data_IF_631285203111
#
_entry.id   IF_631285203111
#
_cell.length_a   1.000
_cell.length_b   1.000
_cell.length_c   1.000
_cell.angle_alpha   90.00
_cell.angle_beta   90.00
_cell.angle_gamma   90.00
#
_symmetry.space_group_name_H-M   'P 1'
#
loop_
_entity.id
_entity.type
_entity.pdbx_description
1 polymer ?
#
# COMPACT_ATOMS: atom_id res chain seq x y z
N UNK A 1 -6.43 10.85 -10.21
CA UNK A 1 -4.67 11.08 -10.75
C UNK A 1 -3.77 10.30 -11.41
N UNK A 2 -3.49 10.66 -12.94
CA UNK A 2 -2.99 9.63 -13.76
C UNK A 2 -1.96 9.62 -13.52
N UNK A 3 -1.60 7.98 -14.07
CA UNK A 3 -0.07 7.61 -14.01
C UNK A 3 1.07 8.63 -14.48
N UNK A 4 1.94 8.97 -14.27
CA UNK A 4 3.23 9.38 -15.14
C UNK A 4 3.35 8.29 -16.20
N UNK A 5 3.50 7.20 -16.36
CA UNK A 5 3.53 6.51 -17.62
C UNK A 5 2.36 5.68 -18.06
N UNK A 6 2.81 5.37 -19.17
CA UNK A 6 2.19 4.87 -19.97
C UNK A 6 2.57 3.19 -19.75
N UNK A 7 1.54 2.07 -19.70
CA UNK A 7 2.20 0.86 -20.02
C UNK A 7 1.73 0.34 -21.72
N UNK A 8 3.00 -0.42 -22.19
CA UNK A 8 3.11 -0.87 -23.26
C UNK A 8 3.05 -2.49 -23.56
N UNK A 9 2.68 -3.01 -24.77
CA UNK A 9 2.14 -4.80 -24.63
C UNK A 9 1.58 -5.10 -23.89
N UNK A 10 -0.01 -4.30 -23.83
CA UNK A 10 -1.10 -4.86 -22.94
C UNK A 10 -0.82 -4.91 -21.65
N UNK A 11 0.25 -4.04 -21.16
CA UNK A 11 0.60 -3.57 -19.56
C UNK A 11 -0.55 -2.41 -19.48
N UNK A 12 -0.95 -2.42 -18.77
CA UNK A 12 -1.72 -1.14 -17.82
C UNK A 12 -1.65 -0.75 -16.69
N UNK A 13 -0.22 0.35 -16.42
CA UNK A 13 -0.13 1.28 -15.39
C UNK A 13 -1.11 2.03 -14.68
N UNK A 14 -0.94 1.74 -13.45
CA UNK A 14 -1.90 2.90 -13.21
C UNK A 14 -1.21 3.70 -11.63
N UNK A 15 -1.78 4.69 -11.37
CA UNK A 15 -1.74 5.59 -9.73
C UNK A 15 -2.71 5.82 -9.29
N UNK A 16 -3.19 5.74 -7.89
CA UNK A 16 -4.27 5.80 -7.29
C UNK A 16 -3.55 6.42 -5.81
N UNK A 17 -4.38 7.26 -5.23
CA UNK A 17 -4.60 7.76 -3.90
C UNK A 17 -5.29 6.36 -2.66
N UNK A 18 -4.48 6.99 -1.50
CA UNK A 18 -4.63 5.56 -0.76
C UNK A 18 -5.55 6.84 0.42
N UNK A 19 -6.94 5.83 1.01
CA UNK A 19 -7.56 6.27 2.29
C UNK A 19 -7.99 5.44 2.93
N UNK A 20 -7.58 5.31 4.05
CA UNK A 20 -7.98 3.95 4.87
C UNK A 20 -8.26 4.48 6.57
N UNK A 21 -9.44 3.87 6.60
CA UNK A 21 -9.72 3.45 8.32
C UNK A 21 -9.66 1.91 8.96
N UNK A 22 -8.98 2.30 9.57
CA UNK A 22 -8.87 0.72 10.77
C UNK A 22 -9.57 1.21 11.69
N UNK A 23 -9.77 -0.35 12.31
CA UNK A 23 -10.88 0.06 13.37
C UNK A 23 -10.48 -1.32 14.45
N UNK A 24 -10.66 -1.29 15.54
CA UNK A 24 -10.06 -2.19 16.75
C UNK A 24 -9.24 -1.98 17.01
N UNK A 25 -7.71 -2.87 17.71
CA UNK A 25 -6.39 -2.54 18.03
C UNK A 25 -5.92 -1.65 17.34
N UNK A 26 -5.85 -1.28 16.04
CA UNK A 26 -5.24 -0.25 15.29
C UNK A 26 -6.77 0.77 15.31
N UNK A 27 -6.88 1.47 15.83
CA UNK A 27 -8.10 2.84 15.63
C UNK A 27 -7.43 3.80 14.97
N UNK A 28 -7.32 3.97 13.78
CA UNK A 28 -6.26 5.07 12.81
C UNK A 28 -6.76 5.50 11.63
N UNK A 29 -6.29 6.03 11.08
CA UNK A 29 -6.73 6.32 9.41
C UNK A 29 -5.33 6.69 8.78
N UNK A 30 -5.18 5.99 7.15
CA UNK A 30 -3.87 6.23 6.40
C UNK A 30 -4.00 7.13 5.21
N UNK A 31 -3.32 8.07 4.97
CA UNK A 31 -3.10 8.57 3.76
C UNK A 31 -1.82 7.87 2.99
N UNK A 32 -1.91 7.75 1.64
CA UNK A 32 -0.76 7.28 0.65
C UNK A 32 -1.17 7.61 -0.43
N UNK A 33 -0.35 6.69 -1.64
CA UNK A 33 0.03 6.18 -2.75
C UNK A 33 0.42 5.06 -2.83
N UNK A 34 -0.20 4.36 -4.71
CA UNK A 34 0.22 2.91 -4.87
C UNK A 34 0.42 3.33 -6.29
N UNK A 35 1.22 2.44 -6.78
CA UNK A 35 1.57 1.73 -8.09
C UNK A 35 1.03 0.74 -8.40
N UNK A 36 0.31 0.12 -9.64
CA UNK A 36 0.24 -0.60 -10.14
C UNK A 36 0.67 -1.25 -11.35
N UNK A 37 0.87 -2.41 -11.93
CA UNK A 37 0.64 -2.66 -13.35
C UNK A 37 -0.20 -3.90 -13.27
N UNK A 38 -1.01 -4.15 -14.20
CA UNK A 38 -1.55 -5.13 -14.59
C UNK A 38 -1.18 -5.68 -16.15
N UNK A 39 -1.19 -7.02 -16.10
CA UNK A 39 -0.81 -7.77 -17.04
C UNK A 39 -1.58 -8.33 -18.06
N UNK A 40 -1.56 -8.69 -19.16
CA UNK A 40 -2.70 -9.14 -19.99
C UNK A 40 -3.23 -10.34 -19.36
N UNK A 41 -2.10 -11.44 -18.80
CA UNK A 41 -2.40 -12.17 -18.45
C UNK A 41 -3.29 -12.51 -17.25
N UNK A 42 -4.44 -13.35 -16.97
CA UNK A 42 -5.40 -13.28 -15.67
C UNK A 42 -4.96 -13.63 -14.32
N UNK A 43 -5.00 -12.71 -13.55
CA UNK A 43 -4.53 -13.24 -12.32
C UNK A 43 -3.20 -12.77 -11.91
N UNK A 44 -2.56 -12.25 -12.96
CA UNK A 44 -1.11 -11.43 -13.15
C UNK A 44 -1.23 -10.04 -13.17
N UNK A 45 -0.39 -9.51 -11.75
CA UNK A 45 0.14 -8.03 -11.34
C UNK A 45 0.82 -7.90 -10.53
N UNK A 46 0.99 -6.67 -10.36
CA UNK A 46 1.89 -6.19 -9.23
C UNK A 46 1.69 -4.68 -8.82
N UNK A 47 2.17 -4.42 -7.57
CA UNK A 47 2.19 -3.40 -7.28
C UNK A 47 2.52 -3.15 -5.69
N UNK A 48 3.18 -1.82 -5.65
CA UNK A 48 4.11 -0.78 -4.67
C UNK A 48 3.02 -0.08 -3.90
N UNK A 49 2.94 0.12 -2.90
CA UNK A 49 2.43 1.55 -1.84
C UNK A 49 3.06 1.83 -0.74
N UNK A 50 2.83 2.98 -1.03
CA UNK A 50 3.39 3.35 0.66
C UNK A 50 2.73 4.23 1.43
N UNK A 51 1.76 4.10 2.44
CA UNK A 51 1.08 5.05 3.72
C UNK A 51 1.38 5.70 4.69
N UNK A 52 1.04 6.94 4.89
CA UNK A 52 1.06 7.16 6.44
C UNK A 52 -0.06 6.68 7.54
N UNK A 53 0.33 5.75 8.20
CA UNK A 53 -0.82 5.75 9.42
C UNK A 53 -1.06 6.77 10.74
N UNK A 54 -1.82 7.32 11.10
CA UNK A 54 -1.88 7.89 12.40
C UNK A 54 -3.07 7.66 12.87
N UNK A 55 -2.96 7.47 14.24
CA UNK A 55 -3.70 6.76 15.12
C UNK A 55 -3.64 6.52 16.45
N UNK A 56 -4.06 5.35 17.30
CA UNK A 56 -3.90 4.57 18.41
C UNK A 56 -3.60 2.94 17.74
N UNK A 57 -2.34 2.12 18.52
CA UNK A 57 -2.03 0.76 18.67
C UNK A 57 -2.16 0.33 19.51
N UNK A 58 -3.05 -0.52 19.98
CA UNK A 58 -3.42 -1.17 21.66
C UNK A 58 -3.06 0.37 22.70
N UNK A 59 -4.24 1.07 21.94
CA UNK A 59 -4.40 2.36 23.09
C UNK A 59 -3.06 3.59 23.10
N UNK A 60 -1.73 3.22 22.42
CA UNK A 60 -0.41 4.24 22.25
C UNK A 60 -0.89 4.91 21.36
N UNK A 61 -0.90 6.39 21.57
CA UNK A 61 -1.24 7.08 19.95
C UNK A 61 0.49 7.49 18.99
N UNK A 62 0.50 7.56 17.86
CA UNK A 62 1.07 7.71 17.27
C UNK A 62 1.22 7.52 15.67
N UNK A 63 2.05 7.43 14.91
CA UNK A 63 2.04 7.21 13.12
C UNK A 63 3.36 6.43 13.36
N UNK A 64 2.86 5.54 12.00
CA UNK A 64 4.14 4.91 11.23
C UNK A 64 3.49 4.62 9.78
N UNK A 65 4.75 4.81 8.68
CA UNK A 65 4.74 4.29 7.59
C UNK A 65 5.01 2.43 7.17
N UNK A 66 3.55 2.32 6.59
CA UNK A 66 3.74 0.95 5.86
C UNK A 66 3.94 1.37 4.32
N UNK A 67 5.19 -0.09 4.20
CA UNK A 67 4.91 -0.25 2.29
C UNK A 67 4.93 -1.35 2.50
N UNK A 68 4.18 -1.10 1.17
CA UNK A 68 4.03 -2.70 0.38
C UNK A 68 4.52 -3.05 -0.87
N UNK A 69 4.97 -4.28 -1.05
CA UNK A 69 5.15 -4.75 -1.89
C UNK A 69 4.16 -6.51 -2.36
N UNK A 70 3.55 -6.00 -3.38
CA UNK A 70 2.34 -7.16 -3.46
C UNK A 70 2.58 -8.00 -4.92
N UNK A 71 2.83 -8.71 -5.28
CA UNK A 71 2.71 -9.75 -6.53
C UNK A 71 1.58 -10.73 -6.87
N UNK A 72 1.13 -10.35 -7.70
CA UNK A 72 0.19 -11.80 -8.01
C UNK A 72 0.37 -12.56 -9.02
N UNK A 73 0.73 -13.98 -8.98
CA UNK A 73 1.22 -14.79 -10.22
C UNK A 73 0.39 -15.97 -10.33
N UNK A 74 -0.87 -15.34 -11.80
CA UNK A 74 -2.10 -16.02 -11.87
C UNK A 74 -2.59 -16.94 -10.49
N UNK A 75 -3.01 -15.61 -9.68
CA UNK A 75 -4.08 -15.97 -8.89
C UNK A 75 -2.90 -16.75 -7.23
N UNK A 76 -1.49 -17.07 -7.96
CA UNK A 76 -1.07 -17.13 -6.09
C UNK A 76 -0.57 -15.81 -5.95
N UNK A 77 -0.77 -15.10 -4.77
CA UNK A 77 -0.40 -13.77 -4.12
C UNK A 77 0.44 -14.03 -3.01
N UNK A 78 1.46 -12.94 -3.45
CA UNK A 78 2.40 -12.75 -2.46
C UNK A 78 2.10 -11.42 -1.97
N UNK A 79 2.21 -10.92 -0.79
CA UNK A 79 2.30 -10.25 -0.31
C UNK A 79 3.06 -9.35 1.00
N UNK A 80 4.29 -8.25 1.05
CA UNK A 80 4.85 -7.73 1.98
C UNK A 80 4.56 -6.77 2.30
N UNK A 81 4.35 -6.56 3.50
CA UNK A 81 3.60 -5.78 3.98
C UNK A 81 4.68 -5.01 5.45
N UNK A 82 5.59 -4.34 5.52
CA UNK A 82 6.34 -3.38 6.33
C UNK A 82 6.21 -2.58 7.06
N UNK A 83 6.79 -2.01 8.36
CA UNK A 83 6.94 -0.67 9.07
C UNK A 83 7.87 -0.45 8.76
N UNK A 84 8.14 0.48 8.00
CA UNK A 84 9.59 1.47 7.44
C UNK A 84 10.74 1.73 8.79
N UNK A 85 11.54 1.40 8.56
CA UNK A 85 12.46 1.65 9.76
C UNK A 85 12.43 2.97 10.01
N UNK A 86 11.83 3.17 11.89
CA UNK A 86 12.31 4.62 12.40
C UNK A 86 11.34 5.39 11.86
N UNK A 87 9.97 5.00 11.41
CA UNK A 87 9.11 5.95 10.82
C UNK A 87 7.90 6.23 11.89
N UNK A 88 8.27 5.49 13.51
CA UNK A 88 7.55 5.30 14.28
C UNK A 88 7.72 6.59 14.57
N UNK A 89 6.66 7.29 15.47
CA UNK A 89 6.76 8.40 16.02
C UNK A 89 5.98 8.31 17.58
N UNK A 90 6.43 9.27 18.38
CA UNK A 90 5.41 9.42 19.53
C UNK A 90 5.31 8.73 20.01
N UNK A 91 4.59 7.65 20.62
CA UNK A 91 4.18 6.77 21.54
C UNK A 91 5.07 4.96 20.80
N UNK A 92 5.11 5.48 19.63
CA UNK A 92 4.93 3.62 18.41
C UNK A 92 6.78 3.81 18.01
#
# INVERSE_FOLDING_TARGET
MDGYAEGKGGITLNRMSIDKTFHGDLDATSKGEMLSAMTPVKGSAGYVAMEQVTGKLSGKRGGFVLQHFGIMDKGNDRLVLEVVPDSGTDEL
#
